data_IF_980297996760
#
_entry.id   IF_980297996760
#
_cell.length_a   1.000
_cell.length_b   1.000
_cell.length_c   1.000
_cell.angle_alpha   90.00
_cell.angle_beta   90.00
_cell.angle_gamma   90.00
#
_symmetry.space_group_name_H-M   'P 1'
#
loop_
_entity.id
_entity.type
_entity.pdbx_description
1 polymer ?
#
# COMPACT_ATOMS: atom_id res chain seq x y z
N UNK A 1 -5.24 -20.68 -26.24
CA UNK A 1 -4.99 -19.51 -26.46
C UNK A 1 -4.82 -18.72 -24.99
N UNK A 2 -3.88 -18.75 -24.53
CA UNK A 2 -3.32 -17.54 -23.80
C UNK A 2 -3.51 -15.95 -23.95
N UNK A 3 -4.33 -15.25 -23.13
CA UNK A 3 -5.11 -14.42 -23.42
C UNK A 3 -4.30 -13.04 -22.32
N UNK A 4 -4.01 -11.46 -22.66
CA UNK A 4 -3.96 -10.56 -21.79
C UNK A 4 -4.81 -10.10 -21.70
N UNK A 5 -5.27 -8.84 -20.86
CA UNK A 5 -5.76 -7.78 -20.80
C UNK A 5 -4.89 -6.90 -20.35
N UNK A 6 -5.28 -5.82 -20.69
CA UNK A 6 -4.00 -4.71 -21.06
C UNK A 6 -5.32 -3.09 -20.70
N UNK A 7 -5.52 -2.39 -20.01
CA UNK A 7 -6.63 -1.25 -20.21
C UNK A 7 -8.19 -2.15 -20.60
N UNK A 8 -8.47 -2.82 -20.65
CA UNK A 8 -9.53 -3.58 -20.86
C UNK A 8 -9.64 -3.95 -22.60
N UNK A 9 -8.33 -4.10 -22.91
CA UNK A 9 -8.82 -4.56 -24.27
C UNK A 9 -7.52 -6.13 -24.14
N UNK A 10 -8.25 -7.18 -24.81
CA UNK A 10 -7.98 -8.29 -24.82
C UNK A 10 -7.10 -8.70 -26.38
N UNK A 11 -5.50 -9.27 -25.68
CA UNK A 11 -4.74 -9.09 -26.88
C UNK A 11 -4.56 -10.57 -26.81
N UNK A 12 -4.30 -11.76 -28.22
CA UNK A 12 -3.74 -12.56 -27.96
C UNK A 12 -2.07 -12.78 -27.60
N UNK A 13 -1.31 -13.12 -26.63
CA UNK A 13 0.14 -13.67 -26.27
C UNK A 13 0.77 -14.02 -27.18
N UNK A 14 -0.19 -14.71 -27.89
CA UNK A 14 0.78 -15.87 -28.95
C UNK A 14 0.79 -14.50 -29.86
N UNK A 15 0.45 -13.69 -30.62
CA UNK A 15 0.61 -12.74 -31.62
C UNK A 15 1.84 -11.87 -31.43
N UNK A 16 2.34 -11.67 -29.87
CA UNK A 16 3.50 -11.13 -29.65
C UNK A 16 4.80 -11.57 -30.43
N UNK A 17 5.81 -10.74 -30.40
CA UNK A 17 7.18 -11.09 -30.84
C UNK A 17 7.91 -11.85 -29.88
N UNK A 18 8.98 -12.27 -29.90
CA UNK A 18 9.58 -12.81 -28.60
C UNK A 18 9.88 -11.40 -27.61
N UNK A 19 10.35 -10.72 -28.01
CA UNK A 19 10.53 -9.00 -27.59
C UNK A 19 9.77 -8.47 -26.37
N UNK A 20 8.16 -8.76 -27.13
CA UNK A 20 6.80 -8.69 -26.57
C UNK A 20 6.45 -9.20 -26.09
N UNK A 21 6.46 -10.93 -25.59
CA UNK A 21 6.38 -11.12 -24.97
C UNK A 21 7.47 -11.57 -23.17
N UNK A 22 8.58 -11.30 -23.56
CA UNK A 22 9.83 -10.62 -22.41
C UNK A 22 8.61 -9.61 -21.67
N UNK A 23 8.87 -8.19 -22.94
CA UNK A 23 7.72 -7.22 -21.86
C UNK A 23 6.74 -7.70 -21.14
N UNK A 24 5.69 -8.24 -21.79
CA UNK A 24 5.08 -8.91 -20.80
C UNK A 24 4.87 -9.49 -19.21
N UNK A 25 6.08 -10.38 -19.79
CA UNK A 25 6.48 -11.16 -18.54
C UNK A 25 7.16 -9.87 -17.22
N UNK A 26 7.69 -9.43 -17.73
CA UNK A 26 8.34 -7.88 -17.08
C UNK A 26 6.91 -7.28 -16.33
N UNK A 27 5.93 -6.86 -16.92
CA UNK A 27 5.30 -6.12 -16.48
C UNK A 27 4.37 -6.43 -15.41
N UNK A 28 4.66 -8.04 -15.49
CA UNK A 28 3.18 -9.10 -15.14
C UNK A 28 4.06 -9.44 -13.36
N UNK A 29 5.72 -9.31 -13.85
CA UNK A 29 6.65 -9.44 -12.62
C UNK A 29 6.38 -7.94 -11.51
N UNK A 30 6.50 -6.90 -12.63
CA UNK A 30 6.11 -5.72 -11.39
C UNK A 30 5.31 -5.76 -10.89
N UNK A 31 3.81 -6.29 -11.47
CA UNK A 31 2.45 -5.98 -10.80
C UNK A 31 2.23 -6.81 -9.56
N UNK A 32 3.09 -8.24 -9.96
CA UNK A 32 3.23 -9.20 -8.33
C UNK A 32 3.75 -8.33 -7.52
N UNK A 33 4.73 -7.63 -7.29
CA UNK A 33 5.64 -6.83 -6.45
C UNK A 33 4.53 -5.85 -6.15
N UNK A 34 4.55 -4.92 -7.58
CA UNK A 34 3.16 -3.59 -6.47
C UNK A 34 2.20 -4.39 -5.38
N UNK A 35 1.60 -5.43 -6.00
CA UNK A 35 0.78 -5.80 -5.21
C UNK A 35 1.07 -6.92 -3.69
N UNK A 36 2.34 -7.12 -4.02
CA UNK A 36 2.89 -7.65 -2.44
C UNK A 36 3.29 -6.16 -1.54
N UNK A 37 3.69 -5.09 -2.15
CA UNK A 37 4.26 -4.25 -1.34
C UNK A 37 2.64 -3.18 -0.74
N UNK A 38 1.77 -3.41 -1.47
CA UNK A 38 0.61 -2.80 -1.09
C UNK A 38 0.08 -3.64 0.24
N UNK A 39 0.00 -4.95 0.15
CA UNK A 39 -0.38 -5.85 1.13
C UNK A 39 0.19 -5.68 2.42
N UNK A 40 1.94 -5.43 2.38
CA UNK A 40 2.62 -5.07 3.14
C UNK A 40 2.47 -4.06 4.06
N UNK A 41 2.28 -3.00 3.28
CA UNK A 41 2.01 -1.68 3.45
C UNK A 41 0.67 -1.82 4.67
N UNK A 42 -0.28 -2.33 3.87
CA UNK A 42 -1.59 -2.61 4.58
C UNK A 42 -1.58 -3.03 6.08
N UNK A 43 -0.42 -3.98 6.34
CA UNK A 43 -0.77 -5.00 7.63
C UNK A 43 0.36 -3.65 8.56
N UNK A 44 1.42 -3.27 8.10
CA UNK A 44 2.01 -1.76 8.88
C UNK A 44 1.40 -0.74 8.97
N UNK A 45 0.44 -0.60 8.47
CA UNK A 45 -1.01 0.62 8.60
C UNK A 45 -1.92 -0.25 9.96
N UNK A 46 -2.30 -1.12 9.71
CA UNK A 46 -2.61 -1.76 10.81
C UNK A 46 -2.02 -2.18 12.29
N UNK A 47 -0.51 -2.29 12.37
CA UNK A 47 -0.16 -2.32 13.78
C UNK A 47 -0.01 -1.23 14.07
N UNK A 48 0.22 -0.02 13.21
CA UNK A 48 0.24 1.24 13.53
C UNK A 48 -0.91 1.25 14.40
N UNK A 49 -1.60 1.61 13.78
CA UNK A 49 -3.24 1.79 14.15
C UNK A 49 -3.26 1.50 16.02
N UNK A 50 -2.85 0.32 16.00
CA UNK A 50 -2.87 -1.12 17.13
C UNK A 50 -2.10 -0.23 17.89
N UNK A 51 -1.13 -0.18 17.88
CA UNK A 51 -0.03 0.31 18.63
C UNK A 51 -0.38 1.98 18.97
N UNK A 52 -0.72 2.85 18.18
CA UNK A 52 -1.38 4.31 18.45
C UNK A 52 -2.54 3.97 19.51
N UNK A 53 -3.55 3.14 19.48
CA UNK A 53 -4.38 2.89 20.10
C UNK A 53 -4.30 2.21 21.79
N UNK A 54 -3.08 1.08 21.73
CA UNK A 54 -2.46 0.60 23.20
C UNK A 54 -1.65 1.88 23.94
N UNK A 55 -0.81 2.82 23.18
CA UNK A 55 -0.15 3.92 23.59
C UNK A 55 -1.23 5.10 23.93
N UNK A 56 -2.22 5.01 23.36
CA UNK A 56 -2.87 6.35 24.22
C UNK A 56 -3.36 5.23 25.25
N UNK A 57 -4.06 4.08 25.39
CA UNK A 57 -4.75 3.66 26.56
C UNK A 57 -3.57 3.84 27.67
N UNK A 58 -2.43 3.36 27.59
CA UNK A 58 -1.32 3.50 28.30
C UNK A 58 -1.24 5.07 29.04
N UNK A 59 -1.10 5.84 28.35
CA UNK A 59 -0.76 7.07 28.17
C UNK A 59 -1.86 7.53 29.14
N UNK A 60 -3.82 7.68 28.85
CA UNK A 60 -4.80 7.68 29.72
C UNK A 60 -4.74 7.28 31.22
N UNK A 61 -4.15 5.88 31.44
CA UNK A 61 -3.68 4.95 32.30
C UNK A 61 -2.74 5.68 33.22
N UNK A 62 -1.81 6.42 32.97
CA UNK A 62 -0.92 6.83 33.60
C UNK A 62 -1.45 8.29 33.88
N UNK A 63 -2.22 8.95 33.31
CA UNK A 63 -3.09 10.23 33.34
C UNK A 63 -1.98 11.30 33.17
N UNK A 64 -0.97 10.94 32.33
CA UNK A 64 -0.18 11.70 31.35
C UNK A 64 -1.49 12.76 30.65
N UNK A 65 -1.92 13.98 30.71
CA UNK A 65 -2.16 15.14 30.38
C UNK A 65 -1.69 15.67 28.74
N UNK A 66 -2.54 15.86 27.68
CA UNK A 66 -1.58 16.65 26.71
C UNK A 66 -0.85 17.55 27.26
N UNK A 67 0.00 18.11 26.55
CA UNK A 67 0.56 19.54 26.52
C UNK A 67 -0.53 20.38 25.89
N UNK A 68 -1.08 21.30 26.93
CA UNK A 68 -2.19 22.46 26.29
C UNK A 68 -1.28 22.81 25.17
N UNK A 69 -1.75 22.92 23.84
CA UNK A 69 -1.67 23.55 22.75
C UNK A 69 -0.84 25.09 22.68
N UNK A 70 0.19 25.63 22.48
CA UNK A 70 0.59 26.75 22.14
C UNK A 70 -0.24 27.21 21.29
N UNK A 71 -0.61 28.34 21.28
CA UNK A 71 -1.12 28.79 19.79
C UNK A 71 -2.83 28.71 19.58
N UNK A 72 -3.22 29.07 20.76
CA UNK A 72 -5.34 29.58 20.99
C UNK A 72 -4.93 30.71 21.46
N UNK A 73 -3.82 31.24 21.26
CA UNK A 73 -3.36 33.07 22.12
C UNK A 73 -2.09 33.97 21.41
N UNK A 74 -2.65 34.34 20.33
CA UNK A 74 -1.97 35.36 19.75
C UNK A 74 -3.23 37.21 19.37
N UNK A 75 -2.83 37.62 19.56
CA UNK A 75 -3.76 39.07 19.49
C UNK A 75 -4.09 39.28 18.35
#
# INVERSE_FOLDING_TARGET
>A
MPNVLIDDIRYNSEDLSDHGRALLFSLEFAQLQINKLEKEIATYEFARKTYIASLTAEIEKEGIQPLQSPEAGAP
#
